data_IF_541485826685
#
_entry.id   IF_541485826685
#
_cell.length_a   1.000
_cell.length_b   1.000
_cell.length_c   1.000
_cell.angle_alpha   90.00
_cell.angle_beta   90.00
_cell.angle_gamma   90.00
#
_symmetry.space_group_name_H-M   'P 1'
#
loop_
_entity.id
_entity.type
_entity.pdbx_description
1 polymer ?
#
# COMPACT_ATOMS: atom_id res chain seq x y z
N UNK A 1 -3.37 7.66 11.01
CA UNK A 1 -4.28 6.58 10.60
C UNK A 1 -5.07 7.91 9.38
N UNK A 2 -5.74 8.40 9.90
CA UNK A 2 -7.39 8.83 9.48
C UNK A 2 -6.99 9.87 7.79
N UNK A 3 -5.92 10.76 7.50
CA UNK A 3 -5.53 11.01 6.50
C UNK A 3 -5.54 10.36 5.32
N UNK A 4 -4.50 9.89 5.57
CA UNK A 4 -4.74 9.00 3.85
C UNK A 4 -5.68 7.34 3.58
N UNK A 5 -6.25 7.52 4.93
CA UNK A 5 -7.48 6.39 4.57
C UNK A 5 -8.57 7.43 4.58
N UNK A 6 -8.90 8.18 4.69
CA UNK A 6 -9.91 9.69 4.36
C UNK A 6 -9.81 9.89 3.05
N UNK A 7 -8.55 9.93 2.47
CA UNK A 7 -7.89 10.19 1.23
C UNK A 7 -8.81 9.14 0.12
N UNK A 8 -8.41 7.89 0.55
CA UNK A 8 -8.65 6.44 -0.15
C UNK A 8 -10.12 6.49 -0.13
N UNK A 9 -11.03 6.38 0.79
CA UNK A 9 -12.55 6.31 1.03
C UNK A 9 -12.91 7.35 0.27
N UNK A 10 -12.45 8.69 -0.27
CA UNK A 10 -12.95 9.68 -0.62
C UNK A 10 -13.04 9.68 -2.39
N UNK A 11 -11.34 9.04 -2.92
CA UNK A 11 -11.14 9.05 -4.23
C UNK A 11 -11.09 7.79 -4.58
N UNK A 12 -11.75 6.62 -3.68
CA UNK A 12 -11.94 4.84 -4.73
C UNK A 12 -13.10 4.43 -3.89
N UNK A 13 -13.91 4.55 -5.39
CA UNK A 13 -15.50 3.76 -5.11
C UNK A 13 -15.26 2.47 -4.76
N UNK A 14 -16.29 2.36 -4.00
CA UNK A 14 -16.35 0.71 -3.88
C UNK A 14 -15.13 -0.13 -3.06
N UNK A 15 -14.37 0.73 -2.31
CA UNK A 15 -13.32 0.73 -1.09
C UNK A 15 -13.87 0.08 -0.23
N UNK A 16 -14.16 -1.20 0.71
CA UNK A 16 -14.25 -1.36 1.95
C UNK A 16 -12.97 -0.68 3.34
N UNK A 17 -13.95 -0.19 4.22
CA UNK A 17 -13.29 0.73 5.41
C UNK A 17 -12.16 -0.11 5.58
N UNK A 18 -12.38 -1.50 5.51
CA UNK A 18 -11.23 -2.38 6.11
C UNK A 18 -9.68 -2.32 5.44
N UNK A 19 -10.44 -2.47 4.34
CA UNK A 19 -9.36 -2.28 2.63
C UNK A 19 -8.49 -1.05 2.75
N UNK A 20 -9.15 0.20 3.09
CA UNK A 20 -8.85 1.07 3.62
C UNK A 20 -7.79 1.77 4.18
N UNK A 21 -8.05 0.93 5.58
CA UNK A 21 -7.45 1.21 6.66
C UNK A 21 -6.32 0.35 6.88
N UNK A 22 -6.05 -1.50 6.25
CA UNK A 22 -4.98 -1.77 5.89
C UNK A 22 -4.11 -0.98 4.67
N UNK A 23 -4.33 -0.77 3.58
CA UNK A 23 -3.76 0.52 2.63
C UNK A 23 -2.96 1.38 3.53
N UNK A 24 -3.44 1.99 4.28
CA UNK A 24 -3.01 3.50 5.39
C UNK A 24 -2.34 3.19 6.12
N UNK A 25 -1.85 1.57 6.95
CA UNK A 25 -1.49 1.12 7.53
C UNK A 25 0.30 1.15 7.06
N UNK A 26 -0.20 -0.17 5.59
CA UNK A 26 1.19 -0.63 5.16
C UNK A 26 1.82 0.55 4.44
N UNK A 27 1.12 1.96 3.26
CA UNK A 27 2.08 2.69 2.80
C UNK A 27 2.42 3.27 4.15
N UNK A 28 2.04 3.78 5.08
CA UNK A 28 2.96 3.92 6.50
C UNK A 28 4.04 3.94 6.61
N UNK A 29 4.33 2.37 6.98
CA UNK A 29 4.90 1.56 7.57
C UNK A 29 5.96 1.80 6.20
N UNK A 30 5.48 1.50 5.03
CA UNK A 30 6.89 1.67 3.90
C UNK A 30 7.34 3.04 4.03
N UNK A 31 6.74 4.25 4.25
CA UNK A 31 7.31 5.66 4.19
C UNK A 31 8.05 5.73 5.70
N UNK A 32 8.15 4.78 6.62
CA UNK A 32 9.12 5.26 7.53
C UNK A 32 10.45 4.33 7.62
N UNK A 33 10.82 3.51 6.18
CA UNK A 33 12.14 2.68 5.66
C UNK A 33 12.32 4.39 4.84
N UNK A 34 13.99 3.95 5.16
CA UNK A 34 15.12 4.65 4.27
C UNK A 34 14.85 4.38 3.16
N UNK A 35 14.15 4.89 2.08
CA UNK A 35 13.66 4.59 0.53
C UNK A 35 14.46 5.65 -0.28
N UNK A 36 14.66 5.58 -1.42
CA UNK A 36 15.57 6.81 -2.71
C UNK A 36 13.81 7.78 -2.80
N UNK A 37 12.75 7.11 -2.69
CA UNK A 37 11.85 7.67 -2.73
C UNK A 37 10.44 7.38 -2.46
N UNK A 38 10.01 7.86 -0.91
CA UNK A 38 8.77 7.96 -0.84
C UNK A 38 7.59 7.46 -1.71
N UNK A 39 6.41 6.05 -1.30
CA UNK A 39 5.50 6.67 -1.99
C UNK A 39 4.55 7.68 -1.87
N UNK A 40 4.13 8.50 -2.74
CA UNK A 40 2.87 9.71 -2.93
C UNK A 40 1.98 9.27 -2.34
N UNK A 41 0.69 10.34 -2.34
CA UNK A 41 -0.88 9.82 -2.38
C UNK A 41 -1.36 9.59 -3.49
N UNK A 42 -0.83 9.64 -4.45
CA UNK A 42 -1.08 9.41 -5.63
C UNK A 42 -0.89 7.70 -6.48
N UNK A 43 0.78 7.52 -5.64
CA UNK A 43 0.32 6.07 -5.51
C UNK A 43 -0.30 4.72 -4.74
N UNK A 44 -0.31 5.50 -3.63
CA UNK A 44 -1.76 5.19 -2.50
C UNK A 44 -3.13 5.06 -3.18
N UNK A 45 -3.56 5.64 -4.08
CA UNK A 45 -4.36 5.96 -4.86
C UNK A 45 -4.81 4.31 -5.85
N UNK A 46 -3.49 4.44 -6.76
CA UNK A 46 -3.48 3.47 -7.77
C UNK A 46 -3.41 1.94 -7.20
N UNK A 47 -2.54 2.37 -6.17
CA UNK A 47 -2.47 0.82 -5.63
C UNK A 47 -3.90 0.49 -4.82
N UNK A 48 -4.36 1.31 -4.05
CA UNK A 48 -5.98 0.79 -3.94
C UNK A 48 -6.89 0.39 -5.29
N UNK A 49 -6.86 1.08 -5.73
CA UNK A 49 -7.76 0.68 -7.52
C UNK A 49 -6.96 -0.62 -7.79
N UNK A 50 -5.78 -1.05 -8.23
CA UNK A 50 -5.29 -2.27 -7.97
C UNK A 50 -6.22 -3.04 -7.64
N UNK A 51 -5.92 -3.77 -6.09
CA UNK A 51 -6.32 -3.86 -5.43
C UNK A 51 -7.44 -4.60 -5.50
N UNK A 52 -8.68 -3.55 -5.61
CA UNK A 52 -10.12 -4.04 -5.89
C UNK A 52 -10.09 -4.34 -7.48
N UNK A 53 -9.62 -4.35 -8.26
CA UNK A 53 -9.37 -4.63 -9.62
C UNK A 53 -8.69 -6.04 -9.76
N UNK A 54 -8.03 -6.65 -8.39
CA UNK A 54 -7.45 -7.80 -8.25
C UNK A 54 -8.37 -8.34 -7.54
N UNK A 55 -9.48 -8.18 -6.69
CA UNK A 55 -10.73 -8.69 -6.09
C UNK A 55 -10.28 -9.12 -4.60
N UNK A 56 -9.18 -7.90 -4.49
CA UNK A 56 -8.34 -8.14 -3.25
C UNK A 56 -8.83 -7.82 -1.87
N UNK A 57 -9.57 -8.13 -1.21
CA UNK A 57 -10.74 -7.57 0.46
C UNK A 57 -9.89 -7.65 1.49
N UNK A 58 -8.80 -8.01 1.86
CA UNK A 58 -8.22 -8.69 2.51
C UNK A 58 -6.41 -8.13 1.89
N UNK A 59 -5.56 -7.61 2.60
CA UNK A 59 -4.23 -7.69 2.03
C UNK A 59 -2.79 -8.52 2.96
N UNK A 60 -2.79 -9.90 2.64
CA UNK A 60 -1.73 -10.58 3.12
C UNK A 60 -0.30 -10.13 2.88
N UNK A 61 0.76 -10.39 3.55
CA UNK A 61 2.06 -9.90 2.94
C UNK A 61 2.33 -10.57 1.57
N UNK A 62 2.12 -11.70 1.08
CA UNK A 62 1.95 -12.11 -0.44
C UNK A 62 1.47 -11.33 -1.47
N UNK A 63 -0.11 -11.13 -1.34
CA UNK A 63 -0.59 -9.90 -2.47
C UNK A 63 0.37 -8.17 -1.63
N UNK A 64 0.78 -8.16 -1.02
CA UNK A 64 1.43 -7.26 -0.49
C UNK A 64 2.63 -6.57 -1.39
N UNK A 65 3.60 -7.92 -1.50
CA UNK A 65 4.81 -7.73 -2.12
C UNK A 65 4.63 -7.77 -3.46
N UNK A 66 3.48 -8.66 -3.91
CA UNK A 66 3.10 -8.83 -5.58
C UNK A 66 2.88 -7.40 -6.09
N UNK A 67 2.26 -6.84 -5.52
CA UNK A 67 1.74 -5.23 -5.67
C UNK A 67 3.10 -3.89 -5.51
N UNK A 68 3.65 -4.23 -4.82
CA UNK A 68 4.84 -2.80 -4.15
C UNK A 68 5.33 -2.17 -5.03
N UNK A 69 5.57 -2.72 -6.59
CA UNK A 69 5.92 -2.09 -7.65
C UNK A 69 4.85 -1.04 -8.01
N UNK A 70 3.21 -1.04 -7.69
CA UNK A 70 2.89 -0.01 -7.50
C UNK A 70 3.19 1.23 -6.97
N UNK A 71 3.94 1.18 -5.49
CA UNK A 71 4.00 2.10 -4.68
C UNK A 71 5.33 2.54 -5.24
N UNK A 72 5.92 1.76 -5.14
CA UNK A 72 7.60 1.28 -5.55
C UNK A 72 8.53 1.75 -6.67
N UNK A 73 8.76 2.53 -7.42
CA UNK A 73 9.80 2.55 -8.87
C UNK A 73 11.13 2.10 -8.70
N UNK A 74 11.40 2.46 -7.71
CA UNK A 74 13.35 1.81 -7.25
C UNK A 74 13.15 0.43 -6.97
N UNK A 75 14.16 -0.70 -7.69
CA UNK A 75 13.81 -1.75 -7.16
C UNK A 75 14.78 -2.08 -5.63
N UNK A 76 15.42 -1.23 -5.65
CA UNK A 76 15.82 -1.10 -3.88
C UNK A 76 14.73 -0.81 -3.42
N UNK A 77 14.01 -0.26 -3.32
CA UNK A 77 12.98 0.25 -2.51
C UNK A 77 12.05 -1.01 -2.58
N UNK A 78 11.27 -1.38 -3.26
CA UNK A 78 10.69 -2.63 -3.45
C UNK A 78 11.89 -3.67 -2.59
N UNK A 79 12.43 -3.94 -2.42
CA UNK A 79 13.51 -5.19 -1.93
C UNK A 79 13.38 -4.73 -0.46
N UNK A 80 13.68 -3.36 -0.09
CA UNK A 80 13.30 -3.18 1.42
C UNK A 80 12.05 -3.28 1.96
N UNK A 81 11.29 -2.48 1.29
CA UNK A 81 9.11 -2.84 1.53
C UNK A 81 9.27 -4.55 1.81
N UNK A 82 9.65 -5.23 0.50
CA UNK A 82 9.39 -6.67 0.89
C UNK A 82 9.64 -7.48 1.88
N UNK A 83 11.02 -7.00 2.34
CA UNK A 83 11.63 -7.29 3.63
C UNK A 83 11.01 -7.29 5.05
N UNK A 84 10.49 -5.70 5.19
CA UNK A 84 9.79 -5.34 6.11
C UNK A 84 8.63 -5.70 6.54
N UNK A 85 7.86 -6.19 5.03
CA UNK A 85 6.52 -7.02 5.13
C UNK A 85 6.27 -8.61 5.63
N UNK A 86 7.85 -8.79 5.83
CA UNK A 86 7.91 -10.05 6.21
C UNK A 86 8.53 -10.52 7.69
N UNK A 87 8.32 -9.25 7.98
CA UNK A 87 9.00 -9.43 9.78
C UNK A 87 7.82 -8.98 10.42
N UNK A 88 6.54 -8.40 10.11
CA UNK A 88 5.70 -8.89 10.76
C UNK A 88 4.75 -9.83 11.10
N UNK A 89 5.10 -10.80 10.90
CA UNK A 89 4.63 -12.46 11.11
C UNK A 89 4.76 -12.80 12.55
#
# INVERSE_FOLDING_TARGET
MEREKEIVLAKVPDISANLADQIARIVRSIRQLDLKKAPSVSETLDWARTLILLGVDHIDAQQAKETLHVLLKYQTDIAKAAKELSVDE
#
